data_IF_041354738474
#
_entry.id   IF_041354738474
#
_cell.length_a   1.000
_cell.length_b   1.000
_cell.length_c   1.000
_cell.angle_alpha   90.00
_cell.angle_beta   90.00
_cell.angle_gamma   90.00
#
_symmetry.space_group_name_H-M   'P 1'
#
loop_
_entity.id
_entity.type
_entity.pdbx_description
1 polymer ?
#
# COMPACT_ATOMS: atom_id res chain seq x y z
N UNK A 1 57.60 -24.62 43.11
CA UNK A 1 56.05 -24.99 44.24
C UNK A 1 55.46 -23.58 44.11
N UNK A 2 54.46 -23.70 42.97
CA UNK A 2 53.23 -22.94 43.18
C UNK A 2 52.48 -23.79 42.12
N UNK A 3 50.68 -23.73 42.88
CA UNK A 3 49.44 -24.25 42.46
C UNK A 3 49.30 -24.18 40.73
N UNK A 4 48.88 -25.58 40.93
CA UNK A 4 47.96 -25.65 39.15
C UNK A 4 46.56 -25.98 40.42
N UNK A 5 45.56 -25.59 40.50
CA UNK A 5 44.31 -25.71 40.64
C UNK A 5 44.14 -25.93 39.51
N UNK A 6 43.44 -27.26 39.18
CA UNK A 6 42.61 -28.28 38.99
C UNK A 6 41.51 -27.55 39.02
N UNK A 7 41.12 -27.00 38.00
CA UNK A 7 39.69 -26.53 37.85
C UNK A 7 38.73 -28.06 37.12
N UNK A 8 38.55 -28.75 37.80
CA UNK A 8 37.55 -30.14 37.76
C UNK A 8 36.50 -29.62 37.35
N UNK A 9 36.05 -29.64 36.21
CA UNK A 9 34.70 -29.56 35.44
C UNK A 9 34.29 -30.86 35.13
N UNK A 10 33.32 -31.71 36.16
CA UNK A 10 32.78 -33.20 36.49
C UNK A 10 31.41 -33.01 35.55
N UNK A 11 31.71 -33.05 33.98
CA UNK A 11 30.61 -33.12 33.14
C UNK A 11 29.87 -34.54 33.23
N UNK A 12 29.74 -35.24 34.31
CA UNK A 12 29.34 -36.61 34.27
C UNK A 12 27.59 -36.32 34.45
N UNK A 13 26.86 -35.63 33.90
CA UNK A 13 25.34 -36.10 33.11
C UNK A 13 25.49 -37.10 32.30
N UNK A 14 24.47 -38.27 32.72
CA UNK A 14 24.09 -39.52 31.69
C UNK A 14 23.39 -38.31 30.93
N UNK A 15 23.14 -38.80 29.87
CA UNK A 15 22.20 -38.01 28.90
C UNK A 15 21.13 -39.20 28.87
N UNK A 16 19.75 -38.16 28.55
CA UNK A 16 18.38 -38.50 28.56
C UNK A 16 18.50 -39.06 26.95
N UNK A 17 17.61 -40.10 26.40
CA UNK A 17 17.54 -40.40 24.59
C UNK A 17 17.19 -38.98 23.89
N UNK A 18 16.69 -38.01 24.88
CA UNK A 18 15.75 -36.96 23.85
C UNK A 18 16.75 -36.09 24.05
N UNK A 19 17.76 -36.22 24.57
CA UNK A 19 19.07 -34.70 24.84
C UNK A 19 20.12 -35.36 24.33
N UNK A 20 20.32 -36.65 23.26
CA UNK A 20 21.33 -36.86 22.71
C UNK A 20 21.26 -36.54 20.95
N UNK A 21 20.11 -35.87 20.68
CA UNK A 21 20.04 -35.75 19.12
C UNK A 21 20.48 -33.92 19.26
N UNK A 22 20.34 -33.79 20.20
CA UNK A 22 20.98 -31.94 20.60
C UNK A 22 21.89 -32.39 20.87
N UNK A 23 22.93 -32.86 21.66
CA UNK A 23 24.03 -33.20 22.55
C UNK A 23 25.15 -33.36 20.89
N UNK A 24 24.50 -34.34 20.23
CA UNK A 24 25.28 -34.71 18.66
C UNK A 24 25.48 -33.37 17.94
N UNK A 25 24.19 -32.79 18.10
CA UNK A 25 24.39 -31.84 17.04
C UNK A 25 25.28 -30.54 17.67
N UNK A 26 25.56 -30.34 19.13
CA UNK A 26 26.28 -29.54 19.50
C UNK A 26 27.45 -29.83 19.59
N UNK A 27 27.83 -31.09 19.55
CA UNK A 27 29.28 -31.64 19.06
C UNK A 27 29.74 -31.43 17.68
N UNK A 28 28.76 -31.74 17.04
CA UNK A 28 29.25 -31.54 15.19
C UNK A 28 29.30 -29.62 15.35
N UNK A 29 28.58 -29.32 15.44
CA UNK A 29 28.98 -27.69 15.53
C UNK A 29 30.48 -26.98 16.45
N UNK A 30 30.45 -28.03 17.38
CA UNK A 30 32.03 -27.64 18.06
C UNK A 30 33.28 -28.01 17.14
N UNK A 31 32.84 -29.23 16.44
CA UNK A 31 33.89 -29.47 15.83
C UNK A 31 34.51 -28.90 14.18
N UNK A 32 33.41 -27.86 14.18
CA UNK A 32 33.50 -27.33 13.00
C UNK A 32 33.70 -25.59 13.32
N UNK A 33 33.89 -26.03 14.82
CA UNK A 33 34.34 -23.97 15.47
C UNK A 33 35.95 -24.11 15.55
N UNK A 34 36.21 -22.79 14.52
CA UNK A 34 37.56 -22.41 14.53
C UNK A 34 38.39 -22.11 15.37
N UNK A 35 37.82 -22.69 16.77
CA UNK A 35 38.52 -21.86 18.30
C UNK A 35 37.98 -20.40 18.50
N UNK A 36 38.11 -20.41 20.03
CA UNK A 36 38.27 -18.79 20.56
C UNK A 36 39.48 -18.03 20.54
N UNK A 37 39.19 -17.03 19.67
CA UNK A 37 40.25 -15.90 19.76
C UNK A 37 40.32 -14.99 20.51
N UNK A 38 41.20 -14.62 21.29
CA UNK A 38 41.48 -13.47 22.19
C UNK A 38 40.93 -12.20 21.52
N UNK A 39 40.15 -12.17 21.16
CA UNK A 39 39.96 -10.44 20.11
C UNK A 39 38.53 -10.40 20.96
N UNK A 40 38.43 -9.01 21.46
CA UNK A 40 37.00 -8.58 21.69
C UNK A 40 35.70 -8.91 21.20
N UNK A 41 34.82 -9.69 22.21
CA UNK A 41 33.60 -10.10 21.28
C UNK A 41 32.70 -8.66 19.93
N UNK A 42 32.34 -9.16 19.05
CA UNK A 42 31.62 -8.30 18.52
C UNK A 42 30.64 -8.61 17.64
N UNK A 43 29.62 -7.50 17.42
CA UNK A 43 28.47 -7.72 16.73
C UNK A 43 28.36 -7.94 14.95
N UNK A 44 28.24 -9.29 14.71
CA UNK A 44 28.26 -9.80 13.44
C UNK A 44 26.92 -10.18 13.15
N UNK A 45 26.49 -9.58 11.93
CA UNK A 45 25.21 -9.88 11.47
C UNK A 45 24.84 -11.10 10.62
N UNK A 46 24.21 -12.17 10.71
CA UNK A 46 24.36 -13.38 10.10
C UNK A 46 24.01 -13.30 8.88
N UNK A 47 22.79 -12.32 8.30
CA UNK A 47 23.09 -12.34 6.69
C UNK A 47 23.89 -11.20 6.40
N UNK A 48 25.10 -11.24 6.67
CA UNK A 48 26.02 -10.65 5.42
C UNK A 48 27.56 -11.22 6.06
N UNK A 49 27.86 -11.48 4.62
CA UNK A 49 28.89 -12.23 4.83
C UNK A 49 30.06 -11.62 5.69
N UNK A 50 30.13 -10.02 5.91
CA UNK A 50 31.10 -9.45 6.20
C UNK A 50 30.98 -9.07 7.42
N UNK A 51 29.68 -9.99 8.15
CA UNK A 51 29.26 -9.49 9.25
C UNK A 51 29.00 -8.12 9.55
N UNK A 52 28.63 -7.08 8.68
CA UNK A 52 28.19 -5.64 8.60
C UNK A 52 26.73 -5.60 8.38
N UNK A 53 26.09 -5.14 9.72
CA UNK A 53 24.81 -4.77 9.59
C UNK A 53 24.42 -3.19 9.06
N UNK A 54 23.76 -3.19 8.00
CA UNK A 54 23.62 -1.73 7.61
C UNK A 54 21.90 -1.73 7.38
N UNK A 55 20.92 -0.79 7.59
CA UNK A 55 19.63 -0.91 7.47
C UNK A 55 19.03 -0.75 6.24
N UNK A 56 19.96 -0.62 5.40
CA UNK A 56 20.09 -0.92 4.09
C UNK A 56 19.78 -2.39 3.50
N UNK A 57 20.59 -2.96 4.29
CA UNK A 57 20.58 -4.31 3.59
C UNK A 57 19.76 -4.89 4.20
N UNK A 58 19.20 -4.71 5.70
CA UNK A 58 18.12 -5.13 6.57
C UNK A 58 16.90 -5.11 5.66
N UNK A 59 16.44 -3.87 5.11
CA UNK A 59 15.54 -4.05 4.50
C UNK A 59 15.45 -4.38 3.60
N UNK A 60 16.35 -4.57 2.71
CA UNK A 60 16.71 -5.57 1.34
C UNK A 60 16.09 -7.08 1.51
N UNK A 61 17.15 -7.86 2.38
CA UNK A 61 16.03 -9.09 3.38
C UNK A 61 14.97 -9.00 3.52
N UNK A 62 14.46 -8.07 4.06
CA UNK A 62 12.87 -8.42 4.64
C UNK A 62 12.02 -7.83 3.50
N UNK A 63 12.25 -7.64 2.53
CA UNK A 63 11.68 -7.26 1.30
C UNK A 63 11.63 -7.91 0.03
N UNK A 64 11.80 -9.29 -0.29
CA UNK A 64 12.29 -9.41 -1.62
C UNK A 64 10.85 -9.88 -2.45
N UNK A 65 9.75 -10.27 -2.20
CA UNK A 65 8.82 -10.07 -2.72
C UNK A 65 7.65 -9.09 -3.17
N UNK A 66 8.55 -7.63 -2.28
CA UNK A 66 7.56 -6.60 -3.09
C UNK A 66 8.62 -5.22 -3.41
N UNK A 67 9.30 -6.04 -4.21
CA UNK A 67 10.16 -4.73 -4.99
C UNK A 67 9.80 -4.34 -6.26
N UNK A 68 9.01 -5.74 -7.41
CA UNK A 68 8.76 -5.16 -8.27
C UNK A 68 7.86 -4.28 -8.61
N UNK A 69 6.49 -4.73 -7.97
CA UNK A 69 5.26 -4.23 -8.14
C UNK A 69 5.21 -3.14 -7.35
N UNK A 70 5.01 -3.25 -5.98
CA UNK A 70 4.45 -2.21 -5.06
C UNK A 70 5.92 -1.04 -4.97
N UNK A 71 6.55 -1.27 -5.17
CA UNK A 71 7.71 -0.12 -4.97
C UNK A 71 7.80 0.62 -6.40
N UNK A 72 7.20 0.43 -7.12
CA UNK A 72 7.00 0.59 -8.55
C UNK A 72 5.56 1.64 -8.47
N UNK A 73 4.96 1.52 -7.98
CA UNK A 73 3.23 1.84 -7.74
C UNK A 73 3.03 2.77 -6.74
N UNK A 74 4.30 2.90 -5.71
CA UNK A 74 4.21 4.15 -5.24
C UNK A 74 5.05 5.72 -5.48
N UNK A 75 6.03 4.67 -6.11
CA UNK A 75 7.02 6.12 -6.96
C UNK A 75 5.93 6.85 -7.82
N UNK A 76 4.89 6.28 -8.56
CA UNK A 76 4.26 6.63 -9.66
C UNK A 76 3.34 7.47 -9.15
N UNK A 77 2.37 6.62 -7.70
CA UNK A 77 1.70 8.14 -7.01
C UNK A 77 2.07 9.33 -6.85
N UNK A 78 3.51 9.20 -6.49
CA UNK A 78 3.95 10.66 -5.89
C UNK A 78 4.54 11.56 -7.18
N UNK A 79 4.00 11.20 -8.47
CA UNK A 79 3.97 11.71 -9.75
C UNK A 79 3.09 12.48 -10.05
N UNK A 80 1.74 12.40 -9.55
CA UNK A 80 0.60 12.57 -9.61
C UNK A 80 0.29 14.19 -9.66
N UNK A 81 -0.69 15.13 -10.08
CA UNK A 81 -0.54 16.42 -9.90
C UNK A 81 -1.56 16.52 -8.41
N UNK A 82 -1.79 15.54 -7.52
CA UNK A 82 -2.51 15.85 -6.82
C UNK A 82 -2.04 15.79 -5.63
N UNK A 83 -2.36 17.00 -4.11
CA UNK A 83 -1.71 17.55 -3.39
C UNK A 83 -1.21 16.29 -2.75
N UNK A 84 -0.33 16.70 -1.73
CA UNK A 84 0.83 15.56 -0.99
C UNK A 84 -0.30 14.55 0.25
N UNK A 85 -1.56 15.59 0.74
CA UNK A 85 -2.43 14.74 1.65
C UNK A 85 -3.45 13.92 0.43
N UNK A 86 -3.31 14.12 -0.57
CA UNK A 86 -4.62 13.09 -1.20
C UNK A 86 -3.64 12.29 -1.93
N UNK A 87 -2.24 11.90 -2.29
CA UNK A 87 -0.83 11.07 -2.77
C UNK A 87 -1.07 10.30 -1.28
N UNK A 88 -0.73 10.56 -0.59
CA UNK A 88 -0.75 9.77 1.22
C UNK A 88 -2.18 9.12 1.06
N UNK A 89 -3.16 9.56 1.08
CA UNK A 89 -4.80 8.86 1.43
C UNK A 89 -4.59 8.15 0.00
N UNK A 90 -4.74 8.35 -1.32
CA UNK A 90 -4.61 7.17 -2.55
C UNK A 90 -3.85 6.02 -2.08
N UNK A 91 -2.07 6.32 -1.56
CA UNK A 91 -1.90 5.26 -1.12
C UNK A 91 -2.25 4.43 -0.20
N UNK A 92 -3.19 4.83 1.01
CA UNK A 92 -3.67 3.93 1.98
C UNK A 92 -4.74 3.21 1.30
N UNK A 93 -5.94 4.09 0.45
CA UNK A 93 -6.58 3.04 -0.80
C UNK A 93 -6.15 1.64 -1.41
N UNK A 94 -5.07 2.76 -2.10
CA UNK A 94 -4.37 1.21 -2.76
C UNK A 94 -3.33 0.19 -1.47
N UNK A 95 -3.18 0.18 -0.73
CA UNK A 95 -2.97 -0.75 0.65
C UNK A 95 -3.96 -1.50 1.21
N UNK A 96 -5.39 -1.08 0.90
CA UNK A 96 -6.74 -1.45 1.48
C UNK A 96 -6.36 -1.37 3.21
N UNK A 97 -5.77 0.22 3.44
CA UNK A 97 -5.80 0.45 4.91
C UNK A 97 -6.49 1.54 5.38
N UNK A 98 -7.12 2.25 4.56
CA UNK A 98 -8.03 3.98 4.40
C UNK A 98 -9.42 3.21 5.29
N UNK A 99 -9.64 3.98 6.35
CA UNK A 99 -10.54 3.98 7.33
C UNK A 99 -12.31 3.79 6.65
N UNK A 100 -12.04 2.38 6.20
CA UNK A 100 -13.55 1.86 5.58
C UNK A 100 -13.93 1.18 7.16
N UNK A 101 -15.46 0.61 6.84
CA UNK A 101 -15.91 -0.46 7.81
C UNK A 101 -15.14 -1.46 7.73
N UNK A 102 -14.68 -2.22 6.73
CA UNK A 102 -13.90 -3.64 6.96
C UNK A 102 -12.49 -3.17 7.55
N UNK A 103 -12.03 -1.74 7.70
CA UNK A 103 -10.61 -1.73 8.11
C UNK A 103 -11.43 -1.45 9.59
N UNK A 104 -12.25 -1.31 10.09
CA UNK A 104 -12.51 -0.69 11.47
C UNK A 104 -13.60 -2.18 12.34
N UNK A 105 -13.84 -2.27 11.52
CA UNK A 105 -14.00 -4.28 11.87
C UNK A 105 -12.78 -5.05 12.40
N UNK A 106 -12.03 -5.03 11.62
CA UNK A 106 -10.39 -5.34 11.52
C UNK A 106 -9.53 -5.07 12.89
N UNK A 107 -10.04 -3.77 13.46
CA UNK A 107 -9.57 -2.96 14.82
C UNK A 107 -10.08 -3.19 15.45
N UNK A 108 -11.15 -4.44 15.48
CA UNK A 108 -11.99 -4.89 16.47
C UNK A 108 -13.44 -3.69 16.97
N UNK A 109 -13.62 -2.99 16.12
CA UNK A 109 -14.76 -2.05 16.59
C UNK A 109 -16.05 -3.06 16.07
N UNK A 110 -17.40 -3.38 16.53
CA UNK A 110 -18.42 -3.52 16.67
C UNK A 110 -19.31 -2.25 15.60
N UNK A 111 -19.19 -2.38 14.13
CA UNK A 111 -20.38 -1.36 13.95
C UNK A 111 -21.13 -2.61 12.31
N UNK A 112 -22.34 -1.83 12.25
CA UNK A 112 -22.51 -2.26 10.95
C UNK A 112 -22.12 -2.16 9.72
N UNK A 113 -21.88 -2.94 8.58
CA UNK A 113 -20.79 -2.59 7.92
C UNK A 113 -21.75 -2.57 6.80
N UNK A 114 -22.82 -1.50 6.31
CA UNK A 114 -23.02 -1.45 5.33
C UNK A 114 -22.68 -0.05 4.78
N UNK A 115 -22.68 0.45 3.39
CA UNK A 115 -21.90 1.11 2.39
C UNK A 115 -22.41 2.03 2.67
N UNK A 116 -21.51 3.49 3.14
CA UNK A 116 -21.90 4.52 3.36
C UNK A 116 -22.49 5.65 2.05
N UNK A 117 -22.78 4.79 1.44
CA UNK A 117 -23.05 5.58 0.09
C UNK A 117 -24.08 5.11 -0.96
N UNK A 118 -24.31 4.06 -0.43
CA UNK A 118 -25.93 3.12 -1.28
C UNK A 118 -26.52 2.49 -0.26
N UNK A 119 -25.94 1.97 1.05
CA UNK A 119 -26.76 1.41 1.88
C UNK A 119 -27.04 -0.24 1.20
N UNK A 120 -26.85 -0.40 0.51
CA UNK A 120 -27.28 -2.14 -0.28
C UNK A 120 -26.02 -3.32 -0.21
N UNK A 121 -24.88 -2.65 0.33
CA UNK A 121 -23.54 -3.79 0.57
C UNK A 121 -22.73 -3.55 1.84
N UNK A 122 -22.16 -4.84 1.84
CA UNK A 122 -20.88 -4.63 3.08
C UNK A 122 -20.32 -3.77 2.23
N UNK A 123 -19.88 -2.55 3.29
CA UNK A 123 -18.52 -1.54 3.28
C UNK A 123 -17.19 -2.34 2.98
N UNK A 124 -16.39 -3.00 1.83
CA UNK A 124 -15.30 -2.86 1.61
C UNK A 124 -14.44 -1.92 0.76
N UNK A 125 -12.89 -2.06 1.07
CA UNK A 125 -12.10 -0.95 0.40
C UNK A 125 -12.31 -1.03 -1.05
N UNK A 126 -12.71 -2.23 -1.53
CA UNK A 126 -12.91 -2.31 -3.41
C UNK A 126 -14.22 -1.74 -3.44
N UNK A 127 -15.28 -2.16 -2.58
CA UNK A 127 -16.95 -1.76 -2.89
C UNK A 127 -16.64 -0.15 -3.16
N UNK A 128 -16.37 0.26 -2.11
CA UNK A 128 -16.57 1.86 -1.42
C UNK A 128 -16.23 3.03 -2.42
N UNK A 129 -14.94 1.88 -3.31
CA UNK A 129 -13.82 2.58 -4.01
C UNK A 129 -14.26 2.84 -5.99
N UNK A 130 -15.07 1.20 -6.18
CA UNK A 130 -14.74 0.90 -7.45
C UNK A 130 -16.28 0.62 -8.20
N UNK A 131 -16.97 -0.29 -6.57
CA UNK A 131 -18.54 -1.25 -7.39
C UNK A 131 -19.61 -0.87 -6.87
N UNK A 132 -18.97 0.33 -5.78
CA UNK A 132 -20.99 1.13 -5.47
C UNK A 132 -21.38 1.65 -5.89
N UNK A 133 -22.86 1.39 -6.02
CA UNK A 133 -23.34 2.24 -7.42
C UNK A 133 -23.22 3.99 -7.95
N UNK A 134 -23.02 3.96 -6.49
CA UNK A 134 -22.64 5.85 -6.19
C UNK A 134 -21.67 6.11 -6.91
N UNK A 135 -20.79 5.12 -6.78
CA UNK A 135 -18.65 5.45 -6.74
C UNK A 135 -19.05 5.17 -8.70
N UNK A 136 -19.60 4.35 -8.89
CA UNK A 136 -19.85 3.53 -10.74
C UNK A 136 -20.08 4.95 -11.08
N UNK A 137 -21.31 5.65 -10.95
CA UNK A 137 -21.88 6.85 -11.29
C UNK A 137 -20.70 8.53 -11.25
N UNK A 138 -19.59 8.44 -10.46
CA UNK A 138 -18.75 9.17 -10.70
C UNK A 138 -17.66 8.75 -11.76
N UNK A 139 -16.93 7.37 -11.34
CA UNK A 139 -16.42 7.03 -12.84
C UNK A 139 -16.70 7.38 -13.63
N UNK A 140 -18.16 7.21 -13.92
CA UNK A 140 -18.72 7.47 -15.69
C UNK A 140 -18.32 8.42 -15.83
N UNK A 141 -18.08 9.95 -15.23
CA UNK A 141 -17.68 11.25 -15.81
C UNK A 141 -16.55 11.24 -16.73
N UNK A 142 -15.19 10.24 -15.67
CA UNK A 142 -14.38 10.28 -16.45
C UNK A 142 -14.18 8.96 -17.67
N UNK A 143 -14.87 8.29 -17.56
CA UNK A 143 -14.93 7.04 -18.22
C UNK A 143 -15.47 7.83 -19.68
N UNK A 144 -16.13 8.13 -19.57
CA UNK A 144 -17.01 8.77 -20.86
C UNK A 144 -15.72 9.69 -21.78
N UNK A 145 -15.08 10.30 -21.05
CA UNK A 145 -14.01 11.35 -21.94
C UNK A 145 -12.77 10.56 -22.84
N UNK A 146 -12.62 9.11 -22.06
CA UNK A 146 -11.60 8.38 -22.37
C UNK A 146 -11.93 7.43 -24.08
N UNK A 147 -13.30 7.75 -24.18
CA UNK A 147 -14.11 7.06 -25.42
C UNK A 147 -13.56 5.50 -25.42
N UNK A 148 -12.87 5.05 -23.81
CA UNK A 148 -12.67 3.48 -23.97
C UNK A 148 -13.59 2.80 -23.05
N UNK A 149 -13.79 1.47 -23.70
CA UNK A 149 -14.82 -0.06 -22.99
C UNK A 149 -13.75 -0.14 -21.78
N UNK A 150 -14.03 0.26 -20.46
CA UNK A 150 -13.15 0.23 -19.37
C UNK A 150 -14.01 -0.56 -18.49
N UNK A 151 -13.88 -2.08 -18.24
CA UNK A 151 -14.38 -3.00 -17.15
C UNK A 151 -13.87 -2.40 -15.75
N UNK A 152 -14.69 -2.16 -14.56
CA UNK A 152 -13.68 -2.05 -13.51
C UNK A 152 -13.06 -3.28 -13.15
N UNK A 153 -11.90 -3.27 -12.59
CA UNK A 153 -11.05 -4.05 -11.99
C UNK A 153 -11.69 -4.54 -10.35
N UNK A 154 -11.07 -5.91 -9.84
CA UNK A 154 -11.35 -6.68 -8.42
C UNK A 154 -11.04 -5.46 -7.44
N UNK A 155 -10.03 -5.38 -8.06
CA UNK A 155 -8.99 -4.38 -6.64
C UNK A 155 -8.62 -3.13 -6.94
N UNK A 156 -8.46 -2.61 -5.55
CA UNK A 156 -7.81 -0.68 -5.89
C UNK A 156 -6.31 -0.59 -6.36
N UNK A 157 -5.84 -1.37 -6.07
CA UNK A 157 -4.33 -1.44 -6.12
C UNK A 157 -4.23 -1.95 -7.57
N UNK A 158 -4.83 -2.90 -8.18
CA UNK A 158 -4.62 -3.23 -9.65
C UNK A 158 -5.28 -2.22 -10.24
N UNK A 159 -5.99 -1.60 -10.15
CA UNK A 159 -6.99 -0.22 -11.01
C UNK A 159 -5.71 0.57 -10.87
N UNK A 160 -4.87 0.69 -9.79
CA UNK A 160 -4.23 1.95 -10.06
C UNK A 160 -2.90 1.22 -10.57
N UNK A 161 -2.31 0.08 -10.34
CA UNK A 161 -1.33 -0.53 -11.28
C UNK A 161 -1.59 -0.26 -12.80
N UNK A 162 -2.74 -0.65 -13.14
CA UNK A 162 -3.29 -0.79 -14.63
C UNK A 162 -3.17 0.66 -14.93
N UNK A 163 -3.50 1.22 -14.42
CA UNK A 163 -3.59 3.16 -15.09
C UNK A 163 -2.02 4.16 -14.73
N UNK A 164 -1.31 3.36 -13.76
CA UNK A 164 0.04 4.06 -13.66
C UNK A 164 0.68 2.93 -14.69
N UNK A 165 0.38 1.55 -15.22
CA UNK A 165 1.12 1.44 -16.36
C UNK A 165 1.26 2.45 -17.77
N UNK A 166 -0.28 2.77 -18.47
CA UNK A 166 -0.31 2.94 -18.95
C UNK A 166 0.02 4.85 -19.37
N UNK A 167 0.10 5.19 -18.45
CA UNK A 167 0.88 6.55 -17.91
C UNK A 167 2.02 6.60 -19.09
N UNK A 168 2.66 5.45 -19.02
CA UNK A 168 4.49 6.04 -19.66
C UNK A 168 4.88 5.10 -20.96
N UNK A 169 3.79 4.67 -21.60
CA UNK A 169 3.76 4.46 -23.05
C UNK A 169 4.05 5.63 -24.19
N UNK A 170 5.16 5.80 -25.01
CA UNK A 170 4.71 6.45 -25.65
C UNK A 170 3.77 6.14 -27.34
N UNK A 171 3.39 5.51 -27.15
CA UNK A 171 2.23 5.43 -28.36
C UNK A 171 1.20 5.96 -27.98
N UNK A 172 0.81 6.96 -27.01
CA UNK A 172 -0.45 7.22 -26.77
C UNK A 172 -0.94 8.29 -26.34
N UNK A 173 -2.25 8.68 -27.15
CA UNK A 173 -2.96 10.06 -26.85
C UNK A 173 -3.11 10.61 -25.69
N UNK A 174 -2.52 12.26 -25.83
CA UNK A 174 -2.90 13.01 -24.25
C UNK A 174 -3.24 12.35 -23.52
N UNK A 175 -4.28 12.24 -23.23
CA UNK A 175 -5.70 11.86 -22.73
C UNK A 175 -4.95 10.88 -21.13
N UNK A 176 -3.93 10.04 -21.94
CA UNK A 176 -3.37 9.14 -21.38
C UNK A 176 -2.61 9.32 -19.90
N UNK A 177 -1.77 11.03 -20.25
CA UNK A 177 -1.37 12.11 -19.21
C UNK A 177 -2.46 12.29 -18.02
N UNK A 178 -3.28 12.59 -18.39
CA UNK A 178 -4.75 13.06 -17.40
C UNK A 178 -5.35 12.06 -16.64
N UNK A 179 -5.43 10.83 -17.11
CA UNK A 179 -5.86 9.58 -16.43
C UNK A 179 -5.76 8.80 -15.28
N UNK A 180 -4.47 8.83 -14.79
CA UNK A 180 -4.25 8.87 -13.32
C UNK A 180 -4.42 9.84 -12.30
N UNK A 181 -4.58 10.96 -12.80
CA UNK A 181 -5.33 11.87 -12.42
C UNK A 181 -6.58 12.62 -11.86
N UNK A 182 -7.27 11.55 -12.28
CA UNK A 182 -8.77 11.28 -12.01
C UNK A 182 -8.76 10.41 -11.31
N UNK A 183 -7.96 9.24 -10.82
CA UNK A 183 -8.25 8.35 -9.46
C UNK A 183 -8.30 9.25 -8.38
N UNK A 184 -7.59 9.93 -7.89
CA UNK A 184 -7.00 10.80 -7.03
C UNK A 184 -8.48 11.70 -6.69
N UNK A 185 -9.03 12.38 -7.48
CA UNK A 185 -10.16 13.15 -6.87
C UNK A 185 -11.20 12.36 -7.12
N UNK A 186 -11.56 11.03 -7.93
CA UNK A 186 -12.95 10.55 -7.89
C UNK A 186 -12.68 9.43 -6.39
N UNK A 187 -11.37 8.94 -6.04
CA UNK A 187 -11.50 8.57 -4.15
C UNK A 187 -11.67 9.08 -3.39
N UNK A 188 -11.09 10.32 -3.71
CA UNK A 188 -10.89 11.25 -2.26
C UNK A 188 -12.30 12.20 -2.17
N UNK A 189 -13.20 11.92 -3.70
CA UNK A 189 -14.70 12.89 -2.89
C UNK A 189 -15.70 11.70 -2.93
N UNK A 190 -15.97 10.56 -3.01
CA UNK A 190 -16.05 9.48 -2.72
C UNK A 190 -16.30 9.01 -1.19
N UNK A 191 -14.63 9.40 -0.53
CA UNK A 191 -14.20 8.91 0.86
C UNK A 191 -14.77 10.03 1.66
N UNK A 192 -14.88 11.19 1.33
CA UNK A 192 -15.05 12.82 1.58
C UNK A 192 -16.72 12.61 2.04
N UNK A 193 -17.48 11.94 1.00
CA UNK A 193 -18.90 12.04 1.05
C UNK A 193 -19.25 10.51 1.98
N UNK A 194 -18.61 9.67 2.19
CA UNK A 194 -18.83 8.03 2.82
C UNK A 194 -18.95 8.86 4.43
N UNK A 195 -17.41 9.42 4.62
CA UNK A 195 -17.77 10.00 6.03
C UNK A 195 -18.29 11.32 6.45
N UNK A 196 -18.66 12.01 5.40
CA UNK A 196 -19.98 12.88 5.77
C UNK A 196 -21.33 12.22 6.62
N UNK A 197 -21.02 11.54 5.19
CA UNK A 197 -22.51 10.90 5.90
C UNK A 197 -22.82 9.98 7.24
N UNK A 198 -21.68 9.74 7.24
CA UNK A 198 -21.28 8.47 8.43
C UNK A 198 -21.09 9.39 9.77
N UNK A 199 -20.86 10.59 9.71
CA UNK A 199 -19.92 11.44 10.76
C UNK A 199 -20.69 12.90 11.10
N UNK A 200 -21.15 13.52 10.13
CA UNK A 200 -21.86 14.57 10.08
C UNK A 200 -23.17 14.67 9.62
N UNK A 201 -23.88 13.42 9.52
CA UNK A 201 -25.32 12.97 9.03
C UNK A 201 -25.80 14.28 7.93
N UNK A 202 -24.45 14.20 7.09
CA UNK A 202 -24.98 15.50 6.27
C UNK A 202 -24.79 14.40 4.64
N UNK A 203 -25.73 14.29 3.52
CA UNK A 203 -25.50 13.63 2.54
C UNK A 203 -26.05 14.64 1.83
N UNK A 204 -25.16 14.86 0.48
CA UNK A 204 -25.02 15.43 -0.84
C UNK A 204 -25.90 14.87 -2.09
N UNK A 205 -26.26 15.02 -3.25
CA UNK A 205 -26.54 14.73 -4.58
C UNK A 205 -25.70 14.25 -5.21
N UNK A 206 -25.97 13.42 -5.52
CA UNK A 206 -24.57 12.87 -6.85
C UNK A 206 -23.64 13.20 -7.27
N UNK A 207 -24.89 14.86 -8.09
CA UNK A 207 -24.33 15.60 -9.00
C UNK A 207 -23.80 16.56 -7.93
N UNK A 208 -23.97 17.38 -6.86
CA UNK A 208 -23.07 17.43 -6.30
C UNK A 208 -21.53 16.94 -6.02
N UNK A 209 -21.80 15.88 -5.67
CA UNK A 209 -20.43 15.22 -5.61
C UNK A 209 -19.84 15.09 -7.36
N UNK A 210 -20.46 14.86 -7.86
CA UNK A 210 -19.69 14.95 -9.60
C UNK A 210 -19.02 16.36 -9.23
N UNK A 211 -19.62 17.33 -9.67
CA UNK A 211 -19.09 18.57 -9.18
C UNK A 211 -18.01 18.90 -8.63
N UNK A 212 -17.77 18.39 -7.47
CA UNK A 212 -16.77 18.53 -6.47
C UNK A 212 -15.71 17.91 -7.00
N UNK A 213 -15.92 16.39 -7.38
CA UNK A 213 -14.41 15.98 -8.36
C UNK A 213 -14.08 16.44 -9.72
N UNK A 214 -14.89 16.85 -10.21
CA UNK A 214 -14.46 17.63 -11.38
C UNK A 214 -13.98 18.90 -11.22
N UNK A 215 -14.24 19.69 -10.03
CA UNK A 215 -13.53 21.09 -9.20
C UNK A 215 -12.31 20.93 -8.80
N UNK A 216 -12.04 19.49 -7.72
CA UNK A 216 -10.64 18.88 -7.45
C UNK A 216 -9.89 18.98 -8.52
N UNK A 217 -10.45 17.39 -9.59
CA UNK A 217 -9.57 17.65 -10.61
C UNK A 217 -8.82 19.12 -11.60
N UNK A 218 -9.81 19.76 -11.73
CA UNK A 218 -9.39 20.93 -12.20
C UNK A 218 -8.62 21.73 -11.59
N UNK A 219 -8.60 22.06 -10.83
CA UNK A 219 -8.30 23.07 -9.65
C UNK A 219 -7.14 22.08 -9.06
N UNK A 220 -6.56 20.71 -9.46
CA UNK A 220 -5.22 20.39 -9.34
C UNK A 220 -4.35 20.22 -10.71
N UNK A 221 -5.17 20.37 -11.77
CA UNK A 221 -4.59 20.65 -13.17
C UNK A 221 -3.67 21.67 -13.60
N UNK A 222 -4.88 22.96 -12.50
CA UNK A 222 -4.32 24.19 -13.14
C UNK A 222 -3.20 24.48 -11.91
N UNK A 223 -3.09 24.13 -10.67
CA UNK A 223 -2.17 24.43 -9.81
C UNK A 223 -0.74 23.74 -10.80
N UNK A 224 -0.75 22.74 -11.62
CA UNK A 224 0.54 22.23 -12.00
C UNK A 224 0.52 22.86 -13.48
N UNK A 225 -0.15 23.52 -13.83
CA UNK A 225 0.15 24.46 -15.45
C UNK A 225 -0.51 23.21 -16.34
N UNK A 226 -1.26 22.49 -16.16
CA UNK A 226 -1.57 21.85 -17.16
C UNK A 226 -3.11 22.41 -17.57
N UNK A 227 -3.21 22.88 -19.04
CA UNK A 227 -4.14 23.40 -19.59
C UNK A 227 -5.14 22.58 -20.30
N UNK A 228 -5.94 21.85 -19.24
CA UNK A 228 -6.81 21.23 -19.67
C UNK A 228 -8.37 21.86 -19.85
N UNK A 229 -7.99 23.05 -19.92
CA UNK A 229 -9.43 23.58 -19.89
C UNK A 229 -10.19 23.51 -21.25
N UNK A 230 -10.35 23.23 -22.77
CA UNK A 230 -11.02 22.73 -23.57
C UNK A 230 -11.27 21.24 -23.66
N UNK A 231 -10.87 20.20 -23.15
CA UNK A 231 -11.30 18.84 -22.84
C UNK A 231 -11.73 18.99 -21.62
N UNK A 232 -12.03 19.87 -20.66
CA UNK A 232 -12.86 19.93 -19.35
C UNK A 232 -14.37 20.33 -19.55
N UNK A 233 -13.89 21.38 -20.70
CA UNK A 233 -15.13 22.31 -20.98
C UNK A 233 -16.39 21.54 -22.11
N UNK A 234 -15.49 20.53 -22.31
CA UNK A 234 -16.60 19.45 -23.53
C UNK A 234 -16.95 18.81 -22.85
N UNK A 235 -16.50 18.05 -21.53
CA UNK A 235 -17.22 17.34 -20.09
C UNK A 235 -18.30 17.81 -19.68
N UNK A 236 -18.30 19.17 -19.57
CA UNK A 236 -19.35 20.16 -18.82
C UNK A 236 -20.56 20.00 -19.68
N UNK A 237 -20.43 20.45 -21.21
CA UNK A 237 -21.16 20.46 -22.02
C UNK A 237 -22.53 19.47 -22.08
N UNK A 238 -22.48 18.51 -21.98
CA UNK A 238 -23.63 17.24 -21.87
C UNK A 238 -24.09 16.80 -20.89
N UNK A 239 -23.90 17.54 -19.04
CA UNK A 239 -24.00 17.53 -17.88
C UNK A 239 -25.26 17.93 -17.80
#
# INVERSE_FOLDING_TARGET
MLDHTRVGSNLQKVLNDWEVERAAKLLELLEKFPGITNAPDSLRWKHSKDGAFTVSRAYKMESPQQRNSKQSLWRKVWRTLAPTKIKCFTWLVARRTCLTHEVLRRKGKIIVSWCSLCGNTAETNQYLFLHCNFTTQIWAIFLSLTKTNWTMLEHTADLLSCWIRRWGSKSQKAWWRIIPHCICPIWWTVWKEGNSRNFEDRSNSIQKVRWDCIACFYFWCKEKGLEVTEQIVELLGPL
#
